data_IF_446563128759
#
_entry.id   IF_446563128759
#
_cell.length_a   1.000
_cell.length_b   1.000
_cell.length_c   1.000
_cell.angle_alpha   90.00
_cell.angle_beta   90.00
_cell.angle_gamma   90.00
#
_symmetry.space_group_name_H-M   'P 1'
#
loop_
_entity.id
_entity.type
_entity.pdbx_description
1 polymer ?
#
# COMPACT_ATOMS: atom_id res chain seq x y z
N UNK A 1 1.28 -43.23 9.76
CA UNK A 1 2.28 -42.91 9.83
C UNK A 1 2.27 -41.41 8.70
N UNK A 2 1.56 -42.54 7.15
CA UNK A 2 1.53 -40.96 6.17
C UNK A 2 1.06 -39.79 6.47
N UNK A 3 -0.29 -39.32 7.66
CA UNK A 3 -1.13 -38.86 8.44
C UNK A 3 -0.06 -37.16 9.07
N UNK A 4 1.19 -38.32 9.34
CA UNK A 4 1.84 -37.49 9.78
C UNK A 4 3.01 -36.74 9.02
N UNK A 5 3.56 -37.02 8.33
CA UNK A 5 4.10 -36.45 7.10
C UNK A 5 3.05 -35.63 6.03
N UNK A 6 1.99 -35.84 5.99
CA UNK A 6 0.95 -34.99 5.17
C UNK A 6 1.46 -33.52 6.32
N UNK A 7 1.28 -33.46 7.66
CA UNK A 7 0.97 -32.38 8.37
C UNK A 7 2.25 -31.85 8.44
N UNK A 8 3.56 -32.58 8.58
CA UNK A 8 4.88 -31.79 8.44
C UNK A 8 4.90 -31.21 6.85
N UNK A 9 4.23 -31.91 5.91
CA UNK A 9 4.66 -31.00 4.77
C UNK A 9 3.71 -29.70 4.66
N UNK A 10 2.66 -29.74 5.61
CA UNK A 10 1.51 -28.59 5.38
C UNK A 10 2.22 -27.29 6.05
N UNK A 11 2.66 -27.92 7.40
CA UNK A 11 3.50 -27.02 7.90
C UNK A 11 4.65 -26.63 7.36
N UNK A 12 5.40 -27.07 6.85
CA UNK A 12 6.77 -26.59 6.03
C UNK A 12 6.31 -25.52 5.32
N UNK A 13 5.13 -26.30 4.55
CA UNK A 13 4.29 -25.06 3.18
C UNK A 13 4.46 -23.38 3.33
N UNK A 14 3.40 -23.63 4.90
CA UNK A 14 2.66 -22.32 5.57
C UNK A 14 4.10 -21.43 6.09
N UNK A 15 4.89 -22.48 6.47
CA UNK A 15 6.29 -21.39 6.93
C UNK A 15 6.66 -21.09 5.80
N UNK A 16 7.38 -21.54 4.67
CA UNK A 16 8.00 -20.90 4.08
C UNK A 16 6.90 -19.93 2.94
N UNK A 17 5.54 -19.74 2.92
CA UNK A 17 4.50 -19.01 2.63
C UNK A 17 5.18 -17.86 2.86
N UNK A 18 5.12 -18.00 4.56
CA UNK A 18 4.76 -16.66 5.18
C UNK A 18 6.24 -15.81 5.43
N UNK A 19 7.45 -16.83 5.78
CA UNK A 19 8.48 -15.93 5.00
C UNK A 19 9.28 -15.70 4.05
N UNK A 20 8.44 -15.95 2.97
CA UNK A 20 8.31 -15.26 1.45
C UNK A 20 7.42 -14.25 1.67
N UNK A 21 6.85 -13.59 2.00
CA UNK A 21 5.49 -12.53 1.91
C UNK A 21 6.44 -11.87 3.08
N UNK A 22 6.65 -12.06 3.84
CA UNK A 22 7.43 -11.17 4.82
C UNK A 22 9.21 -10.63 4.32
N UNK A 23 9.05 -11.06 3.66
CA UNK A 23 10.53 -10.72 2.69
C UNK A 23 10.00 -9.89 1.88
N UNK A 24 8.99 -10.18 1.18
CA UNK A 24 8.11 -8.93 0.23
C UNK A 24 7.83 -7.70 0.82
N UNK A 25 7.16 -7.86 1.72
CA UNK A 25 6.49 -6.75 2.67
C UNK A 25 7.91 -5.78 2.98
N UNK A 26 9.28 -6.37 3.26
CA UNK A 26 9.90 -5.61 3.62
C UNK A 26 11.13 -5.13 2.74
N UNK A 27 10.87 -5.38 0.87
CA UNK A 27 11.06 -5.04 -0.17
C UNK A 27 10.02 -3.77 -0.10
N UNK A 28 8.69 -4.11 -0.33
CA UNK A 28 8.04 -2.95 -0.24
C UNK A 28 8.03 -1.74 0.76
N UNK A 29 8.55 -1.70 1.82
CA UNK A 29 8.75 -0.79 3.01
C UNK A 29 10.11 -0.52 2.86
N UNK A 30 11.16 -0.73 2.70
CA UNK A 30 12.17 -0.52 2.16
C UNK A 30 12.00 1.03 0.50
N UNK A 31 11.27 0.22 -0.63
CA UNK A 31 10.90 1.55 -1.52
C UNK A 31 10.23 2.45 -0.83
N UNK A 32 9.20 2.71 -0.11
CA UNK A 32 8.68 3.67 0.22
C UNK A 32 9.31 4.57 1.02
N UNK A 33 10.18 3.80 2.00
CA UNK A 33 11.27 4.49 2.87
C UNK A 33 12.33 5.44 2.13
N UNK A 34 12.99 4.77 0.84
CA UNK A 34 13.86 5.37 -0.27
C UNK A 34 12.43 6.84 -1.08
N UNK A 35 11.77 6.77 -1.23
CA UNK A 35 10.89 7.56 -1.67
C UNK A 35 10.78 8.80 -0.68
N UNK A 36 10.75 8.83 0.60
CA UNK A 36 11.03 9.73 1.34
C UNK A 36 9.48 10.79 1.66
N UNK A 37 8.28 8.98 1.84
CA UNK A 37 6.89 9.38 1.97
C UNK A 37 6.34 9.44 3.40
N UNK A 38 5.55 11.22 3.65
CA UNK A 38 4.96 11.41 4.22
C UNK A 38 4.21 10.79 5.48
N UNK A 39 3.65 10.20 4.69
CA UNK A 39 2.64 8.98 4.91
C UNK A 39 2.58 7.42 4.32
N UNK A 40 2.44 6.64 5.07
CA UNK A 40 2.55 4.94 4.64
C UNK A 40 1.39 4.42 5.53
N UNK A 41 0.29 3.36 4.73
CA UNK A 41 -0.55 2.71 5.17
C UNK A 41 -0.42 1.56 4.58
N UNK A 42 -0.08 0.12 5.14
CA UNK A 42 -0.42 -1.22 4.60
C UNK A 42 -1.90 -1.42 5.05
N UNK A 43 -2.64 -2.05 4.28
CA UNK A 43 -3.77 -2.90 4.54
C UNK A 43 -4.55 -3.24 3.08
N UNK A 44 -5.15 -4.41 3.30
CA UNK A 44 -6.03 -5.08 2.21
C UNK A 44 -4.85 -5.74 0.56
N UNK A 45 -3.63 -6.00 1.36
CA UNK A 45 -2.92 -6.46 0.54
C UNK A 45 -1.69 -5.39 -0.39
N UNK A 46 -2.09 -3.74 -0.21
CA UNK A 46 -1.89 -2.57 -0.66
C UNK A 46 -1.19 -1.75 0.40
N UNK A 47 0.01 -1.52 0.11
CA UNK A 47 0.69 -0.37 0.42
C UNK A 47 -0.06 1.05 -0.44
N UNK A 48 -0.19 1.73 0.79
CA UNK A 48 -0.34 3.59 0.22
C UNK A 48 0.34 4.40 1.03
N UNK A 49 0.99 5.26 -0.20
CA UNK A 49 1.94 6.01 0.75
C UNK A 49 1.34 7.61 -0.07
N UNK A 50 1.95 8.71 0.89
CA UNK A 50 1.63 10.06 0.16
C UNK A 50 3.32 10.47 0.15
N UNK A 51 3.78 10.82 -1.00
CA UNK A 51 5.30 11.10 -1.22
C UNK A 51 5.20 12.74 -1.45
N UNK A 52 6.97 13.32 -1.63
CA UNK A 52 6.43 14.60 -1.54
C UNK A 52 5.95 14.92 -2.83
N UNK A 53 5.90 14.25 -3.91
CA UNK A 53 5.33 14.60 -5.47
C UNK A 53 4.13 14.10 -6.13
N UNK A 54 4.10 13.11 -5.21
CA UNK A 54 2.66 11.70 -5.75
C UNK A 54 2.63 10.60 -4.65
N UNK A 55 1.46 10.79 -4.97
CA UNK A 55 0.63 9.51 -4.17
C UNK A 55 1.53 7.91 -4.97
N UNK A 56 1.57 7.08 -3.86
CA UNK A 56 2.25 5.98 -4.33
C UNK A 56 0.79 4.60 -4.08
N UNK A 57 0.75 3.55 -5.17
CA UNK A 57 -0.05 2.19 -4.54
C UNK A 57 0.88 1.14 -4.86
N UNK A 58 1.02 0.20 -3.60
CA UNK A 58 1.95 -0.18 -3.72
C UNK A 58 1.29 -1.88 -3.75
N UNK A 59 0.96 -2.79 -4.45
CA UNK A 59 0.39 -4.22 -4.34
C UNK A 59 1.22 -5.50 -3.98
N UNK A 60 1.00 -5.79 -2.58
CA UNK A 60 1.76 -6.92 -2.28
C UNK A 60 1.69 -8.24 -3.33
N UNK A 61 2.01 -9.01 -3.85
CA UNK A 61 1.94 -10.30 -4.49
C UNK A 61 3.08 -10.96 -3.88
N UNK A 62 3.03 -12.42 -4.77
CA UNK A 62 3.67 -13.32 -4.11
C UNK A 62 5.01 -13.09 -5.08
N UNK A 63 5.23 -12.69 -6.27
CA UNK A 63 6.37 -12.03 -7.11
C UNK A 63 6.60 -10.62 -7.15
N UNK A 64 7.06 -10.16 -6.01
CA UNK A 64 7.65 -8.62 -6.14
C UNK A 64 8.43 -8.08 -7.55
N UNK A 65 7.65 -7.23 -8.10
CA UNK A 65 7.87 -6.36 -9.31
C UNK A 65 7.50 -5.02 -8.69
N UNK A 66 8.87 -3.91 -8.63
CA UNK A 66 7.98 -2.40 -8.09
C UNK A 66 7.51 -2.03 -9.34
N UNK A 67 7.80 -2.27 -10.54
CA UNK A 67 7.26 -1.38 -11.32
C UNK A 67 6.06 -1.94 -12.02
N UNK A 68 5.66 -3.38 -11.94
CA UNK A 68 4.60 -3.63 -12.32
C UNK A 68 3.96 -3.49 -11.05
N UNK A 69 3.90 -3.70 -9.96
CA UNK A 69 2.83 -3.72 -8.73
C UNK A 69 2.76 -2.52 -8.35
N UNK A 70 3.59 -1.52 -8.93
CA UNK A 70 3.07 0.12 -8.41
C UNK A 70 2.47 1.08 -9.28
N UNK A 71 1.15 1.20 -8.99
CA UNK A 71 0.66 2.87 -9.14
C UNK A 71 1.60 4.16 -9.04
N UNK A 72 1.39 4.95 -9.85
CA UNK A 72 2.14 6.40 -8.91
C UNK A 72 0.53 7.08 -9.58
N UNK A 73 0.57 8.45 -8.85
CA UNK A 73 -0.40 9.41 -9.26
C UNK A 73 0.51 10.38 -9.02
N UNK A 74 0.65 11.25 -9.84
CA UNK A 74 1.54 12.79 -9.61
C UNK A 74 0.60 13.60 -9.51
N UNK A 75 0.85 14.52 -8.20
CA UNK A 75 -0.42 15.78 -7.63
C UNK A 75 -0.94 16.36 -8.89
N UNK A 76 -0.24 16.77 -9.83
CA UNK A 76 -0.78 17.27 -10.77
C UNK A 76 -1.58 16.72 -11.72
N UNK A 77 -1.77 15.52 -11.83
CA UNK A 77 -2.34 14.85 -12.54
C UNK A 77 -4.30 14.31 -11.70
N UNK A 78 -3.85 14.86 -10.60
CA UNK A 78 -5.63 14.46 -9.59
C UNK A 78 -6.28 15.67 -10.01
N UNK A 79 -7.54 15.11 -10.47
CA UNK A 79 -8.57 15.76 -11.08
C UNK A 79 -9.86 16.04 -9.78
N UNK A 80 -9.66 14.75 -8.93
CA UNK A 80 -11.07 14.27 -8.45
C UNK A 80 -10.71 13.63 -7.18
N UNK A 81 -11.09 14.25 -6.16
CA UNK A 81 -10.50 13.21 -4.68
C UNK A 81 -11.81 12.75 -3.96
N UNK A 82 -12.43 11.83 -3.64
CA UNK A 82 -13.50 12.05 -3.02
C UNK A 82 -13.55 10.70 -1.65
N UNK A 83 -13.82 10.81 -0.26
CA UNK A 83 -13.48 10.28 0.65
C UNK A 83 -15.13 9.81 0.93
N UNK A 84 -14.99 8.06 0.67
CA UNK A 84 -15.96 7.52 1.11
C UNK A 84 -15.92 6.30 2.78
N UNK A 85 -16.13 6.59 3.64
CA UNK A 85 -16.09 5.28 4.99
C UNK A 85 -14.54 4.98 4.73
N UNK A 86 -14.33 3.48 4.70
CA UNK A 86 -12.66 3.55 4.45
C UNK A 86 -12.23 3.41 3.25
N UNK A 87 -12.83 4.15 2.29
CA UNK A 87 -12.08 4.04 0.92
C UNK A 87 -12.14 5.72 0.59
N UNK A 88 -10.56 5.78 -0.20
CA UNK A 88 -10.49 7.29 -0.81
C UNK A 88 -10.63 7.01 -2.59
N UNK A 89 -11.09 7.64 -3.59
CA UNK A 89 -11.46 7.86 -4.62
C UNK A 89 -10.49 9.14 -5.05
N UNK A 90 -8.96 8.66 -6.25
CA UNK A 90 -8.41 9.71 -6.28
C UNK A 90 -8.15 9.01 -7.71
N UNK A 91 -9.35 10.42 -8.95
CA UNK A 91 -9.48 9.93 -10.31
C UNK A 91 -10.27 8.32 -9.91
N UNK A 92 -10.02 8.06 -10.66
CA UNK A 92 -10.81 6.04 -10.74
C UNK A 92 -9.94 5.32 -10.26
N UNK A 93 -8.97 5.56 -9.14
CA UNK A 93 -8.19 4.73 -8.50
C UNK A 93 -8.88 4.64 -6.99
N UNK A 94 -9.05 3.46 -6.68
CA UNK A 94 -9.72 3.41 -5.56
C UNK A 94 -8.55 2.22 -4.07
N UNK A 95 -8.75 3.35 -3.25
CA UNK A 95 -7.68 3.44 -2.11
C UNK A 95 -8.36 2.51 -0.85
N UNK A 96 -8.54 1.26 -0.21
CA UNK A 96 -9.29 0.68 0.23
C UNK A 96 -8.49 0.85 1.49
N UNK A 97 -9.03 1.31 2.81
CA UNK A 97 -8.33 1.10 4.09
C UNK A 97 -9.13 -0.30 5.30
N UNK A 98 -8.17 -0.63 6.10
CA UNK A 98 -8.83 -1.62 6.99
C UNK A 98 -9.79 -0.73 8.02
N UNK A 99 -9.46 0.34 8.14
CA UNK A 99 -10.44 1.03 9.26
C UNK A 99 -11.22 2.67 8.42
N UNK A 100 -12.34 3.36 8.96
CA UNK A 100 -12.33 4.14 8.05
C UNK A 100 -11.81 5.35 9.27
N UNK A 101 -11.16 5.53 10.41
CA UNK A 101 -10.36 6.19 11.01
C UNK A 101 -8.62 6.29 10.08
N UNK A 102 -8.18 5.34 9.76
CA UNK A 102 -7.08 5.59 8.46
C UNK A 102 -7.28 6.07 7.56
N UNK A 103 -8.85 5.92 6.79
CA UNK A 103 -8.93 6.36 5.49
C UNK A 103 -9.58 8.03 5.50
N UNK A 104 -9.77 8.54 6.29
CA UNK A 104 -10.08 9.65 7.19
C UNK A 104 -8.65 10.17 7.77
N UNK A 105 -7.87 9.68 8.19
CA UNK A 105 -6.19 10.29 8.70
C UNK A 105 -5.28 10.26 7.14
N UNK A 106 -5.30 9.49 6.60
CA UNK A 106 -4.84 9.56 4.97
C UNK A 106 -5.66 10.76 4.16
N UNK A 107 -6.65 11.02 4.22
CA UNK A 107 -7.30 11.83 3.36
C UNK A 107 -6.94 13.47 3.65
N UNK A 108 -6.41 13.84 5.29
CA UNK A 108 -6.43 15.13 5.95
C UNK A 108 -5.39 15.38 5.49
N UNK A 109 -4.21 14.30 5.53
CA UNK A 109 -3.14 14.98 5.35
C UNK A 109 -2.27 14.85 3.82
N UNK A 110 -3.50 13.78 3.10
CA UNK A 110 -3.21 14.41 1.57
C UNK A 110 -3.80 15.54 1.39
N UNK A 111 -5.21 15.76 1.63
CA UNK A 111 -5.66 17.51 1.29
C UNK A 111 -4.75 18.58 1.84
N UNK A 112 -3.93 18.68 3.27
CA UNK A 112 -3.10 19.52 3.63
C UNK A 112 -1.94 19.70 2.63
N UNK A 113 -1.69 18.65 2.37
CA UNK A 113 0.02 18.65 1.08
C UNK A 113 -0.67 19.08 0.27
N UNK A 114 -2.00 18.79 -0.73
CA UNK A 114 -2.22 19.34 -1.73
C UNK A 114 -2.62 21.32 -1.81
N UNK A 115 -3.14 21.59 -0.35
CA UNK A 115 -3.15 22.92 -0.16
C UNK A 115 -1.81 23.50 0.14
N UNK A 116 -0.56 23.00 0.61
CA UNK A 116 0.43 23.84 0.18
C UNK A 116 1.07 23.47 -0.63
N UNK A 117 1.26 22.45 -1.92
CA UNK A 117 1.67 22.65 -3.35
C UNK A 117 1.03 23.24 -4.03
N UNK A 118 0.06 23.66 -3.49
CA UNK A 118 -0.85 24.37 -4.79
C UNK A 118 -0.34 26.47 -4.55
N UNK A 119 -0.24 26.53 -3.29
CA UNK A 119 0.14 27.81 -2.62
C UNK A 119 1.91 28.17 -2.73
N UNK A 120 2.20 27.22 -3.15
CA UNK A 120 4.20 27.21 -3.40
C UNK A 120 4.53 27.08 -4.83
#
# INVERSE_FOLDING_TARGET
MIFIVIILFVIIAITALNFYDNSNITKLENYIKTQNCIESNYSRGYYKAICPKKILKLENSFTINIQKNKKEILYDNIRSIKHKNNIIYINKEKFEFKKDENAKRFYKILQDKLSNDRNS
#
